data_IF_247099189193
#
_entry.id   IF_247099189193
#
_cell.length_a   1.000
_cell.length_b   1.000
_cell.length_c   1.000
_cell.angle_alpha   90.00
_cell.angle_beta   90.00
_cell.angle_gamma   90.00
#
_symmetry.space_group_name_H-M   'P 1'
#
loop_
_entity.id
_entity.type
_entity.pdbx_description
1 polymer ?
#
# COMPACT_ATOMS: atom_id res chain seq x y z
N UNK A 1 8.75 -40.33 0.50
CA UNK A 1 9.80 -41.82 -0.35
C UNK A 1 10.13 -40.66 -1.91
N UNK A 2 10.82 -40.77 -1.86
CA UNK A 2 12.15 -40.36 -3.40
C UNK A 2 11.60 -41.57 -4.47
N UNK A 3 11.41 -41.12 -5.62
CA UNK A 3 10.76 -42.45 -6.91
C UNK A 3 11.91 -41.73 -7.73
N UNK A 4 13.04 -42.43 -7.58
CA UNK A 4 14.13 -42.18 -8.56
C UNK A 4 13.74 -42.27 -10.21
N UNK A 5 12.71 -43.16 -10.47
CA UNK A 5 12.50 -43.48 -11.80
C UNK A 5 11.47 -42.18 -11.89
N UNK A 6 11.39 -41.25 -11.40
CA UNK A 6 10.06 -40.10 -11.88
C UNK A 6 11.36 -39.23 -13.20
N UNK A 7 10.46 -39.14 -14.11
CA UNK A 7 10.80 -38.22 -15.43
C UNK A 7 9.94 -36.49 -14.99
N UNK A 8 10.56 -35.89 -14.61
CA UNK A 8 9.97 -34.52 -14.46
C UNK A 8 11.20 -33.73 -14.56
N UNK A 9 10.51 -32.41 -14.86
CA UNK A 9 11.29 -31.12 -14.89
C UNK A 9 10.82 -30.09 -13.87
N UNK A 10 12.33 -29.07 -13.33
CA UNK A 10 11.70 -28.58 -12.58
C UNK A 10 11.86 -26.59 -13.74
N UNK A 11 10.70 -25.94 -12.74
CA UNK A 11 10.91 -25.09 -13.59
C UNK A 11 10.19 -23.78 -12.60
N UNK A 12 10.81 -22.21 -12.47
CA UNK A 12 10.39 -21.48 -12.00
C UNK A 12 9.61 -20.65 -12.70
N UNK A 13 8.39 -20.37 -12.38
CA UNK A 13 7.43 -19.04 -13.34
C UNK A 13 6.60 -17.91 -12.37
N UNK A 14 7.61 -17.35 -11.45
CA UNK A 14 7.05 -16.72 -10.66
C UNK A 14 6.28 -15.19 -11.48
N UNK A 15 4.89 -15.21 -10.39
CA UNK A 15 4.09 -14.21 -11.33
C UNK A 15 4.24 -12.65 -10.32
N UNK A 16 3.49 -12.14 -11.35
CA UNK A 16 3.20 -10.23 -10.91
C UNK A 16 1.79 -9.88 -10.84
N UNK A 17 1.38 -10.73 -10.34
CA UNK A 17 -0.29 -10.20 -10.36
C UNK A 17 -0.47 -9.03 -9.36
N UNK A 18 -1.58 -8.08 -9.12
CA UNK A 18 -1.75 -7.52 -8.10
C UNK A 18 -3.32 -8.26 -7.81
N UNK A 19 -3.13 -8.35 -6.06
CA UNK A 19 -4.29 -8.46 -5.94
C UNK A 19 -5.86 -7.62 -6.12
N UNK A 20 -6.82 -7.95 -6.60
CA UNK A 20 -8.13 -7.23 -6.64
C UNK A 20 -7.98 -6.75 -8.69
N UNK A 21 -7.02 -7.23 -9.20
CA UNK A 21 -6.81 -7.29 -10.91
C UNK A 21 -6.19 -7.97 -11.08
N UNK A 22 -6.01 -9.24 -10.63
CA UNK A 22 -4.99 -10.54 -10.98
C UNK A 22 -5.50 -11.13 -12.44
N UNK A 23 -6.50 -11.10 -12.66
CA UNK A 23 -7.31 -11.88 -13.81
C UNK A 23 -6.78 -10.66 -15.11
N UNK A 24 -7.06 -9.23 -15.09
CA UNK A 24 -6.48 -8.54 -16.15
C UNK A 24 -5.03 -8.26 -15.98
N UNK A 25 -4.05 -8.79 -14.97
CA UNK A 25 -3.23 -8.41 -15.36
C UNK A 25 -2.37 -9.81 -15.94
N UNK A 26 -2.81 -11.12 -15.41
CA UNK A 26 -2.60 -11.82 -15.94
C UNK A 26 -3.10 -12.43 -17.86
N UNK A 27 -4.36 -11.61 -17.92
CA UNK A 27 -4.48 -11.58 -19.55
C UNK A 27 -3.88 -10.56 -20.17
N UNK A 28 -3.21 -9.72 -19.78
CA UNK A 28 -2.26 -8.51 -19.97
C UNK A 28 -0.98 -8.47 -19.41
N UNK A 29 -0.26 -9.01 -19.73
CA UNK A 29 1.22 -8.93 -18.91
C UNK A 29 1.94 -8.06 -19.28
N UNK A 30 2.62 -7.81 -18.69
CA UNK A 30 3.83 -6.35 -19.30
C UNK A 30 4.85 -7.66 -20.03
N UNK A 31 5.27 -8.87 -19.18
CA UNK A 31 5.80 -9.84 -19.58
C UNK A 31 5.66 -11.62 -18.84
N UNK A 32 6.18 -12.61 -19.16
CA UNK A 32 6.40 -13.67 -18.46
C UNK A 32 7.70 -14.11 -18.39
N UNK A 33 8.00 -14.56 -17.36
CA UNK A 33 9.22 -14.93 -16.98
C UNK A 33 9.05 -16.05 -16.60
N UNK A 34 10.15 -17.12 -17.07
CA UNK A 34 10.15 -18.47 -17.04
C UNK A 34 12.23 -18.86 -17.08
N UNK A 35 12.23 -19.61 -15.44
CA UNK A 35 13.31 -20.24 -15.10
C UNK A 35 13.32 -21.90 -15.85
N UNK A 36 13.90 -22.01 -16.39
CA UNK A 36 14.22 -23.07 -16.51
C UNK A 36 15.51 -23.86 -16.95
N UNK A 37 15.68 -25.16 -17.20
CA UNK A 37 17.16 -26.00 -17.47
C UNK A 37 17.01 -26.82 -18.41
N UNK A 38 15.95 -26.99 -19.15
CA UNK A 38 15.70 -28.07 -20.16
C UNK A 38 14.73 -27.34 -21.51
N UNK A 39 15.05 -27.68 -22.59
CA UNK A 39 14.26 -27.29 -23.76
C UNK A 39 12.82 -27.51 -23.88
N UNK A 40 12.68 -29.36 -22.72
CA UNK A 40 10.95 -29.34 -22.99
C UNK A 40 10.32 -28.72 -21.70
N UNK A 41 10.87 -28.16 -20.90
CA UNK A 41 10.38 -27.41 -19.98
C UNK A 41 9.80 -26.06 -20.63
N UNK A 42 11.02 -25.36 -21.45
CA UNK A 42 10.79 -23.89 -21.62
C UNK A 42 9.58 -24.33 -23.08
N UNK A 43 9.43 -25.66 -23.59
CA UNK A 43 8.62 -25.62 -24.78
C UNK A 43 6.48 -25.92 -24.14
N UNK A 44 6.67 -26.59 -23.20
CA UNK A 44 6.15 -26.70 -22.72
C UNK A 44 5.25 -25.50 -21.66
N UNK A 45 5.91 -24.83 -21.20
CA UNK A 45 5.73 -23.53 -20.69
C UNK A 45 5.24 -22.28 -21.50
N UNK A 46 6.10 -22.40 -22.90
CA UNK A 46 5.37 -21.61 -24.01
C UNK A 46 4.39 -22.04 -24.25
N UNK A 47 4.24 -22.85 -24.26
CA UNK A 47 2.85 -23.67 -25.18
C UNK A 47 1.42 -23.27 -24.09
N UNK A 48 1.44 -23.30 -22.83
CA UNK A 48 0.67 -22.77 -21.45
C UNK A 48 0.38 -20.92 -22.02
N UNK A 49 1.55 -20.43 -22.47
CA UNK A 49 1.52 -19.16 -22.23
C UNK A 49 0.48 -18.44 -24.42
N UNK A 50 0.65 -19.55 -24.59
CA UNK A 50 0.39 -19.20 -26.19
C UNK A 50 -0.82 -18.38 -26.39
N UNK A 51 -2.00 -18.78 -25.15
CA UNK A 51 -3.20 -18.08 -25.51
C UNK A 51 -2.90 -16.01 -25.65
N UNK A 52 -1.60 -15.81 -25.06
CA UNK A 52 -1.34 -15.00 -24.77
C UNK A 52 -0.68 -13.93 -26.37
N UNK A 53 -0.15 -14.73 -26.82
CA UNK A 53 0.88 -14.39 -28.28
C UNK A 53 -0.04 -13.74 -29.04
N UNK A 54 -1.75 -13.04 -28.83
CA UNK A 54 -2.42 -11.87 -29.63
C UNK A 54 -1.75 -10.98 -29.57
N UNK A 55 -1.28 -10.72 -28.24
CA UNK A 55 -0.63 -9.60 -27.68
C UNK A 55 0.92 -9.24 -27.40
N UNK A 56 1.39 -10.06 -28.30
CA UNK A 56 3.08 -10.02 -28.56
C UNK A 56 3.97 -10.17 -27.01
N UNK A 57 3.44 -10.36 -26.27
CA UNK A 57 3.86 -10.64 -24.37
C UNK A 57 5.48 -11.08 -24.64
N UNK A 58 6.26 -10.31 -24.24
CA UNK A 58 7.76 -11.09 -24.14
C UNK A 58 7.58 -12.16 -23.13
N UNK A 59 8.40 -12.89 -23.33
CA UNK A 59 9.02 -13.82 -22.70
C UNK A 59 10.04 -13.97 -23.02
N UNK A 60 10.67 -13.88 -21.04
CA UNK A 60 12.17 -13.94 -20.36
C UNK A 60 12.21 -15.48 -19.98
N UNK A 61 13.47 -15.96 -21.10
CA UNK A 61 13.90 -17.51 -20.76
C UNK A 61 15.25 -16.57 -19.29
N UNK A 62 15.27 -17.57 -19.04
CA UNK A 62 16.54 -17.79 -17.86
C UNK A 62 16.26 -18.72 -16.79
N UNK A 63 17.58 -18.85 -15.92
CA UNK A 63 18.15 -20.03 -14.94
C UNK A 63 16.96 -19.78 -13.74
N UNK A 64 16.66 -20.76 -13.54
CA UNK A 64 15.33 -20.68 -12.20
C UNK A 64 15.93 -19.96 -11.19
N UNK A 65 16.90 -20.28 -10.90
CA UNK A 65 17.62 -18.93 -9.86
C UNK A 65 17.15 -17.30 -9.85
N UNK A 66 17.65 -16.84 -11.15
CA UNK A 66 17.08 -15.89 -11.76
C UNK A 66 15.84 -15.28 -11.90
N UNK A 67 15.01 -16.43 -12.49
CA UNK A 67 13.47 -16.09 -12.15
C UNK A 67 12.90 -15.96 -10.98
N UNK A 68 13.55 -16.61 -9.92
CA UNK A 68 13.39 -16.14 -8.54
C UNK A 68 13.33 -14.83 -7.89
N UNK A 69 14.55 -14.92 -8.47
CA UNK A 69 15.06 -13.45 -7.62
C UNK A 69 14.47 -12.11 -8.32
N UNK A 70 14.20 -12.59 -9.85
CA UNK A 70 13.29 -11.34 -10.67
C UNK A 70 12.18 -11.17 -10.24
N UNK A 71 11.50 -12.21 -9.17
CA UNK A 71 9.94 -11.47 -8.51
C UNK A 71 10.72 -10.70 -6.94
N UNK A 72 11.41 -11.21 -6.24
CA UNK A 72 11.73 -10.64 -5.70
C UNK A 72 12.81 -8.76 -5.47
N UNK A 73 13.09 -9.22 -6.46
CA UNK A 73 13.85 -7.73 -6.81
C UNK A 73 12.68 -7.11 -7.10
N UNK A 74 12.02 -7.22 -8.30
CA UNK A 74 10.97 -5.95 -8.83
C UNK A 74 9.89 -5.84 -7.49
N UNK A 75 10.09 -6.75 -7.01
CA UNK A 75 8.76 -6.29 -5.29
C UNK A 75 9.68 -5.18 -4.49
N UNK A 76 11.07 -5.32 -3.82
CA UNK A 76 11.34 -4.69 -3.28
C UNK A 76 12.09 -3.19 -4.12
N UNK A 77 12.19 -3.26 -5.26
CA UNK A 77 12.38 -1.91 -6.21
C UNK A 77 10.82 -1.01 -5.73
N UNK A 78 9.63 -2.00 -6.31
CA UNK A 78 8.39 -1.30 -5.86
C UNK A 78 8.30 -0.64 -3.94
N UNK A 79 8.25 -1.32 -3.70
CA UNK A 79 8.72 -0.96 -2.13
C UNK A 79 9.77 0.26 -2.00
N UNK A 80 10.62 0.23 -2.67
CA UNK A 80 12.07 1.47 -2.44
C UNK A 80 11.09 2.37 -3.06
N UNK A 81 10.27 2.57 -3.86
CA UNK A 81 9.77 3.77 -4.87
C UNK A 81 9.07 4.22 -3.71
N UNK A 82 8.00 3.78 -2.99
CA UNK A 82 6.96 4.07 -2.44
C UNK A 82 7.91 4.81 -0.81
N UNK A 83 8.97 3.75 -0.40
CA UNK A 83 9.36 4.57 0.72
C UNK A 83 10.03 5.83 0.80
N UNK A 84 10.85 5.85 -1.11
CA UNK A 84 11.66 6.96 -1.46
C UNK A 84 10.76 8.66 -1.13
N UNK A 85 9.45 8.14 -2.36
CA UNK A 85 8.55 9.10 -2.26
C UNK A 85 7.64 9.91 -0.64
N UNK A 86 7.37 8.85 -0.03
CA UNK A 86 7.39 8.75 1.27
C UNK A 86 8.12 9.37 2.25
N UNK A 87 9.51 9.48 2.19
CA UNK A 87 11.05 10.55 2.80
C UNK A 87 10.68 11.53 1.93
N UNK A 88 10.21 11.51 0.81
CA UNK A 88 10.03 13.36 -0.04
C UNK A 88 9.07 13.68 0.47
N UNK A 89 7.76 13.31 0.90
CA UNK A 89 7.30 13.76 1.19
C UNK A 89 7.05 14.60 2.68
N UNK A 90 7.86 14.28 3.55
CA UNK A 90 8.25 14.28 5.12
C UNK A 90 9.22 16.04 4.88
N UNK A 91 10.12 15.54 3.34
CA UNK A 91 10.84 16.94 3.03
C UNK A 91 9.79 18.04 2.45
N UNK A 92 8.55 17.60 1.61
CA UNK A 92 7.88 18.75 1.69
C UNK A 92 7.11 18.97 2.49
N UNK A 93 6.73 18.56 3.77
CA UNK A 93 6.05 19.37 4.90
C UNK A 93 6.93 19.49 5.55
N UNK A 94 7.90 19.96 6.20
CA UNK A 94 9.35 20.64 6.44
C UNK A 94 9.56 21.66 5.49
N UNK A 95 9.63 22.01 4.23
CA UNK A 95 9.70 22.79 2.98
C UNK A 95 8.40 23.71 2.52
N UNK A 96 7.17 23.29 2.67
CA UNK A 96 6.71 23.81 1.85
C UNK A 96 6.08 23.47 0.54
N UNK A 97 7.08 22.54 0.03
CA UNK A 97 6.71 22.41 -1.25
C UNK A 97 5.46 20.75 -1.39
N UNK A 98 4.93 20.82 -2.43
CA UNK A 98 3.81 19.71 -2.71
C UNK A 98 4.15 18.59 -3.20
N UNK A 99 4.16 17.55 -2.46
CA UNK A 99 4.53 16.14 -3.13
C UNK A 99 3.74 15.15 -3.69
N UNK A 100 2.45 15.63 -4.57
CA UNK A 100 2.21 15.31 -5.55
C UNK A 100 2.31 15.75 -6.43
N UNK A 101 2.80 17.11 -7.11
CA UNK A 101 3.27 17.99 -7.41
C UNK A 101 4.90 17.20 -7.73
N UNK A 102 5.80 17.14 -6.92
CA UNK A 102 7.10 16.54 -7.07
C UNK A 102 7.10 15.09 -7.92
N UNK A 103 6.11 14.32 -6.95
CA UNK A 103 6.09 12.84 -7.59
C UNK A 103 5.44 13.05 -9.46
N UNK A 104 4.71 13.99 -9.68
CA UNK A 104 4.43 14.22 -11.27
C UNK A 104 5.55 14.69 -11.67
N UNK A 105 6.26 15.51 -11.32
CA UNK A 105 7.86 16.39 -11.94
C UNK A 105 8.36 15.08 -12.41
N UNK A 106 8.98 14.64 -11.21
CA UNK A 106 10.37 13.06 -11.64
C UNK A 106 9.35 11.81 -11.75
N UNK A 107 7.97 11.66 -12.42
CA UNK A 107 7.71 10.24 -12.61
C UNK A 107 7.12 11.04 -14.14
N UNK A 108 7.58 12.42 -14.67
CA UNK A 108 7.23 12.46 -15.90
C UNK A 108 8.54 12.02 -17.16
N UNK A 109 9.72 11.77 -16.11
CA UNK A 109 10.75 11.04 -16.38
C UNK A 109 10.94 9.78 -17.07
N UNK A 110 10.53 9.25 -18.49
CA UNK A 110 10.27 7.81 -18.92
C UNK A 110 11.25 6.86 -17.84
N UNK A 111 12.36 7.12 -17.74
CA UNK A 111 13.47 6.55 -17.04
C UNK A 111 12.82 6.37 -15.23
N UNK A 112 12.07 7.08 -14.97
CA UNK A 112 11.69 6.80 -13.70
C UNK A 112 10.43 6.06 -13.64
N UNK A 113 8.94 6.97 -14.15
CA UNK A 113 8.37 6.43 -14.80
C UNK A 113 7.31 6.69 -13.15
N UNK A 114 5.91 7.23 -13.76
CA UNK A 114 4.70 7.54 -12.29
C UNK A 114 5.05 6.63 -11.83
N UNK A 115 4.68 5.44 -12.14
CA UNK A 115 3.77 4.16 -11.01
C UNK A 115 4.61 4.27 -10.21
N UNK A 116 4.11 4.08 -8.84
CA UNK A 116 4.56 3.31 -7.37
C UNK A 116 5.41 4.80 -6.62
N UNK A 117 5.20 5.98 -7.50
CA UNK A 117 5.31 7.65 -6.59
C UNK A 117 3.94 8.01 -5.87
N UNK A 118 3.21 7.20 -5.22
CA UNK A 118 2.03 8.07 -4.33
C UNK A 118 2.40 7.91 -2.94
N UNK A 119 2.74 8.98 -2.41
CA UNK A 119 2.95 8.75 -0.91
C UNK A 119 2.05 9.01 -0.29
N UNK A 120 1.87 7.91 0.85
CA UNK A 120 0.65 7.40 1.58
C UNK A 120 1.43 6.91 3.43
N UNK A 121 0.30 6.32 3.93
CA UNK A 121 0.85 6.23 5.12
C UNK A 121 1.84 4.97 5.28
N UNK A 122 2.55 4.23 4.28
CA UNK A 122 3.12 3.34 3.99
C UNK A 122 2.69 2.37 3.09
N UNK A 123 3.48 1.01 2.82
CA UNK A 123 2.59 -0.09 1.80
C UNK A 123 2.63 -1.07 3.08
N UNK A 124 2.04 -1.50 2.75
CA UNK A 124 1.19 -3.14 3.11
C UNK A 124 0.77 -4.50 2.40
N UNK A 125 -0.01 -4.57 2.74
CA UNK A 125 -0.27 -6.25 2.20
C UNK A 125 0.56 -7.82 1.88
N UNK A 126 0.03 -8.40 1.31
CA UNK A 126 0.97 -10.03 1.27
C UNK A 126 2.32 -10.12 0.81
N UNK A 127 2.27 -9.19 -0.31
CA UNK A 127 3.20 -9.00 -1.32
C UNK A 127 4.91 -8.59 -0.75
N UNK A 128 4.58 -6.92 -0.43
CA UNK A 128 5.83 -6.17 -0.26
C UNK A 128 6.45 -6.63 0.81
N UNK A 129 5.60 -6.31 2.28
CA UNK A 129 6.71 -6.93 3.60
C UNK A 129 7.17 -8.37 3.08
N UNK A 130 6.54 -9.10 3.20
CA UNK A 130 6.96 -10.77 3.11
C UNK A 130 8.31 -10.72 1.85
N UNK A 131 8.29 -10.57 0.51
CA UNK A 131 9.32 -10.29 -0.31
C UNK A 131 10.40 -9.70 -0.04
N UNK A 132 10.74 -8.48 0.44
CA UNK A 132 11.83 -7.51 1.05
C UNK A 132 11.81 -8.83 2.22
N UNK A 133 11.39 -9.24 2.89
CA UNK A 133 12.08 -9.66 3.89
C UNK A 133 12.96 -11.28 3.66
N UNK A 134 12.05 -11.77 2.89
CA UNK A 134 12.41 -12.53 1.79
C UNK A 134 14.25 -12.68 1.34
N UNK A 135 14.16 -11.21 0.91
CA UNK A 135 15.25 -10.92 -0.15
C UNK A 135 16.65 -10.91 0.61
N UNK A 136 15.86 -9.93 1.87
CA UNK A 136 17.16 -9.74 2.85
C UNK A 136 17.86 -11.09 3.59
N UNK A 137 17.08 -11.71 3.77
CA UNK A 137 17.28 -13.39 4.17
C UNK A 137 17.75 -14.23 3.14
N UNK A 138 17.41 -13.92 1.87
CA UNK A 138 18.77 -14.45 1.37
C UNK A 138 20.02 -14.01 0.82
N UNK A 139 19.92 -12.77 1.00
CA UNK A 139 21.42 -12.13 0.98
C UNK A 139 21.91 -12.42 2.08
N UNK A 140 21.45 -12.17 3.49
CA UNK A 140 22.20 -12.64 4.61
C UNK A 140 22.62 -14.21 4.76
N UNK A 141 21.94 -15.25 4.13
CA UNK A 141 22.43 -16.20 3.81
C UNK A 141 23.30 -16.90 3.08
N UNK A 142 23.66 -15.42 1.94
CA UNK A 142 24.67 -15.64 0.60
C UNK A 142 25.78 -14.88 1.31
N UNK A 143 26.12 -14.05 2.50
CA UNK A 143 26.96 -13.11 2.73
C UNK A 143 27.06 -11.86 2.70
N UNK A 144 26.05 -11.55 2.07
CA UNK A 144 25.48 -10.24 1.34
C UNK A 144 24.50 -9.69 1.95
N UNK A 145 24.60 -8.24 1.98
CA UNK A 145 23.73 -7.00 2.81
C UNK A 145 23.51 -5.92 1.57
N UNK A 146 21.63 -6.13 1.19
CA UNK A 146 21.10 -5.33 0.57
C UNK A 146 20.84 -3.80 1.44
N UNK A 147 21.53 -3.16 1.49
CA UNK A 147 21.45 -1.40 2.51
C UNK A 147 20.23 -0.85 1.78
N UNK A 148 20.14 -0.52 0.45
CA UNK A 148 18.93 0.02 0.02
C UNK A 148 17.52 -0.12 0.32
N UNK A 149 17.28 -2.38 -0.09
CA UNK A 149 16.47 -3.14 0.85
C UNK A 149 15.88 -2.91 1.84
N UNK A 150 17.14 -2.83 2.96
CA UNK A 150 16.81 -2.71 4.31
C UNK A 150 16.43 -1.57 4.49
N UNK A 151 16.99 0.09 4.49
CA UNK A 151 16.59 1.39 4.49
C UNK A 151 15.15 1.38 3.98
N UNK A 152 14.77 0.53 2.78
CA UNK A 152 13.47 0.98 2.10
C UNK A 152 12.13 0.47 3.00
N UNK A 153 12.88 -0.82 4.29
CA UNK A 153 12.15 -1.14 5.20
C UNK A 153 11.85 -0.57 5.60
N UNK A 154 13.11 0.03 6.55
CA UNK A 154 13.32 0.97 7.57
C UNK A 154 12.39 2.36 7.75
N UNK A 155 12.11 2.82 6.64
CA UNK A 155 11.52 4.10 5.96
C UNK A 155 10.29 4.03 6.41
N UNK A 156 9.61 2.92 5.90
CA UNK A 156 8.21 2.30 5.82
C UNK A 156 7.93 2.32 7.13
N UNK A 157 8.56 1.48 8.25
CA UNK A 157 8.09 1.67 9.43
C UNK A 157 7.82 3.01 10.03
N UNK A 158 8.84 3.79 9.66
CA UNK A 158 9.07 5.34 10.39
C UNK A 158 7.86 6.12 10.12
N UNK A 159 7.67 5.81 8.73
CA UNK A 159 6.42 6.36 7.43
C UNK A 159 4.92 6.04 8.71
N UNK A 160 4.94 4.82 9.57
CA UNK A 160 3.43 4.51 10.00
C UNK A 160 3.31 5.71 11.14
N UNK A 161 4.56 5.55 12.06
CA UNK A 161 4.67 6.14 13.30
C UNK A 161 4.84 7.99 12.97
N UNK A 162 5.42 8.17 11.89
CA UNK A 162 5.25 9.75 11.68
C UNK A 162 3.70 10.64 11.15
N UNK A 163 3.11 9.05 10.47
CA UNK A 163 1.37 8.92 10.26
C UNK A 163 1.00 9.22 11.95
N UNK A 164 0.93 8.53 13.13
CA UNK A 164 0.46 9.10 14.23
C UNK A 164 0.66 10.42 14.81
N UNK A 165 1.55 10.81 14.62
CA UNK A 165 2.49 11.69 15.08
C UNK A 165 1.07 13.11 14.16
N UNK A 166 1.46 12.84 12.81
CA UNK A 166 0.99 13.90 12.11
C UNK A 166 -0.98 13.83 12.72
N UNK A 167 -1.59 13.12 12.95
CA UNK A 167 -3.22 13.05 13.44
C UNK A 167 -2.86 13.78 14.71
N UNK A 168 -1.95 13.20 15.50
CA UNK A 168 -2.07 14.05 16.87
C UNK A 168 -1.68 15.16 16.54
N UNK A 169 -0.42 15.87 15.75
CA UNK A 169 -0.08 17.74 16.01
C UNK A 169 -1.94 18.06 15.16
N UNK A 170 -2.56 17.39 14.42
CA UNK A 170 -3.72 17.99 14.07
C UNK A 170 -5.09 17.91 14.97
N UNK A 171 -4.88 16.86 15.75
CA UNK A 171 -5.78 16.94 17.02
C UNK A 171 -5.20 17.94 18.21
N UNK A 172 -4.58 18.90 18.27
CA UNK A 172 -4.39 19.90 18.58
C UNK A 172 -2.72 19.57 20.03
N UNK A 173 -2.41 17.94 19.90
CA UNK A 173 -1.46 17.62 20.32
C UNK A 173 -1.51 16.02 21.44
N UNK A 174 -2.91 15.88 21.41
CA UNK A 174 -3.74 15.12 22.09
C UNK A 174 -4.75 14.12 21.35
N UNK A 175 -4.56 12.84 21.27
CA UNK A 175 -6.01 12.05 21.06
C UNK A 175 -6.55 11.70 22.39
N UNK A 176 -6.17 11.35 23.56
CA UNK A 176 -7.20 11.65 24.72
C UNK A 176 -8.70 12.34 24.33
N UNK A 177 -10.03 11.15 24.40
CA UNK A 177 -11.11 11.43 24.82
C UNK A 177 -10.95 11.73 23.45
N UNK A 178 -10.57 11.93 22.26
CA UNK A 178 -11.04 12.43 20.94
C UNK A 178 -11.41 11.15 20.02
N UNK A 179 -12.81 11.32 19.40
CA UNK A 179 -13.39 10.73 18.87
C UNK A 179 -12.96 10.94 17.33
N UNK A 180 -12.00 9.87 16.51
CA UNK A 180 -11.69 9.64 15.45
C UNK A 180 -12.66 8.82 14.13
N UNK A 181 -12.68 9.43 13.86
CA UNK A 181 -13.17 8.29 12.27
C UNK A 181 -12.24 8.04 11.57
N UNK A 182 -11.94 6.32 11.12
CA UNK A 182 -11.56 6.17 9.92
C UNK A 182 -11.98 5.17 9.19
N UNK A 183 -11.92 5.91 7.93
CA UNK A 183 -12.02 5.58 6.09
C UNK A 183 -11.31 4.54 5.84
N UNK A 184 -11.60 3.25 5.99
CA UNK A 184 -10.39 2.43 5.08
C UNK A 184 -9.63 1.97 5.80
N UNK A 185 -9.36 0.31 5.87
CA UNK A 185 -8.72 -0.31 7.28
C UNK A 185 -8.26 -1.24 6.18
N UNK A 186 -8.58 -1.53 5.22
CA UNK A 186 -7.67 -2.54 4.34
C UNK A 186 -6.35 -1.82 3.95
N UNK A 187 -4.96 -2.68 3.16
CA UNK A 187 -3.87 -2.09 2.89
C UNK A 187 -3.89 -0.87 1.35
N UNK A 188 -4.95 -1.75 0.92
CA UNK A 188 -5.26 -0.78 -0.54
C UNK A 188 -7.01 -1.04 -0.63
N UNK A 189 -7.64 -0.70 -1.82
CA UNK A 189 -8.90 -0.53 -2.21
C UNK A 189 -8.79 -1.71 -2.61
N UNK A 190 -10.57 -2.08 -3.02
CA UNK A 190 -10.70 -3.46 -3.86
C UNK A 190 -10.15 -5.28 -3.31
N UNK A 191 -10.00 -5.30 -1.66
CA UNK A 191 -9.68 -6.04 -1.10
C UNK A 191 -9.98 -5.97 -0.23
N UNK A 192 -10.16 -7.07 0.89
CA UNK A 192 -10.58 -7.53 2.03
C UNK A 192 -9.09 -7.51 3.15
N UNK A 193 -7.63 -7.74 2.36
CA UNK A 193 -6.72 -8.20 2.83
C UNK A 193 -6.00 -6.64 3.66
N UNK A 194 -6.11 -7.27 5.27
CA UNK A 194 -5.61 -6.42 6.07
C UNK A 194 -3.90 -7.08 6.33
N UNK A 195 -3.07 -7.39 5.83
CA UNK A 195 -1.95 -7.84 6.18
C UNK A 195 -0.92 -6.87 6.28
N UNK A 196 -0.09 -6.54 6.79
CA UNK A 196 0.64 -5.27 6.78
C UNK A 196 -0.14 -3.52 6.77
N UNK A 197 -1.38 -3.57 6.88
CA UNK A 197 -1.78 -2.34 6.37
C UNK A 197 -1.85 -1.52 7.47
N UNK A 198 -1.44 -0.29 7.22
CA UNK A 198 -1.10 0.88 8.06
C UNK A 198 -2.20 1.06 9.08
N UNK A 199 -3.16 0.41 9.17
CA UNK A 199 -4.19 0.59 10.29
C UNK A 199 -4.20 0.14 11.41
N UNK A 200 -3.27 -1.40 11.46
CA UNK A 200 -2.91 -2.27 11.92
C UNK A 200 -1.65 -1.88 12.92
N UNK A 201 -0.78 -0.85 12.38
CA UNK A 201 -0.38 0.04 13.30
C UNK A 201 -0.90 1.26 13.79
N UNK A 202 -1.12 2.35 12.96
CA UNK A 202 -1.81 3.13 13.26
C UNK A 202 -3.70 3.41 14.42
N UNK A 203 -3.93 2.86 14.15
CA UNK A 203 -5.18 2.88 14.89
C UNK A 203 -5.04 2.09 16.56
N UNK A 204 -4.12 0.79 16.64
CA UNK A 204 -4.08 0.86 17.97
C UNK A 204 -2.79 2.06 18.88
N UNK A 205 -1.71 2.12 17.90
CA UNK A 205 -1.15 3.44 18.94
C UNK A 205 -1.99 4.79 18.94
N UNK A 206 -3.24 5.16 18.26
CA UNK A 206 -4.00 5.90 18.78
C UNK A 206 -4.67 5.76 20.00
N UNK A 207 -5.32 4.24 20.21
CA UNK A 207 -6.37 4.14 21.32
C UNK A 207 -5.56 3.51 22.47
N UNK A 208 -3.79 3.59 22.40
CA UNK A 208 -3.79 3.47 23.27
C UNK A 208 -3.33 5.20 24.19
N UNK A 209 -3.19 5.90 22.88
CA UNK A 209 -3.44 7.30 24.11
C UNK A 209 -4.35 8.01 23.90
N UNK A 210 -5.40 6.96 24.51
CA UNK A 210 -7.20 7.05 24.56
C UNK A 210 -7.69 7.91 23.84
N UNK A 211 -7.73 7.67 22.19
CA UNK A 211 -9.13 8.09 21.16
C UNK A 211 -9.99 7.25 21.15
N UNK A 212 -10.90 7.38 21.02
CA UNK A 212 -12.01 6.45 20.54
C UNK A 212 -12.08 6.26 19.05
N UNK A 213 -12.34 5.49 18.38
CA UNK A 213 -11.95 5.13 17.04
C UNK A 213 -13.48 4.68 16.37
N UNK A 214 -13.95 5.35 15.60
CA UNK A 214 -14.97 4.98 14.84
C UNK A 214 -14.85 3.99 13.35
N UNK A 215 -14.44 2.93 12.84
CA UNK A 215 -14.27 2.92 11.34
C UNK A 215 -15.04 2.31 10.68
N UNK A 216 -15.17 2.32 9.58
CA UNK A 216 -15.62 1.87 8.28
C UNK A 216 -14.89 1.51 7.09
N UNK A 217 -15.18 0.54 6.66
CA UNK A 217 -14.78 -0.13 5.66
C UNK A 217 -15.11 -1.08 4.74
N UNK A 218 -15.38 -0.88 3.21
CA UNK A 218 -16.25 -1.57 1.99
C UNK A 218 -16.15 -3.00 2.39
N UNK A 219 -14.98 -3.59 2.60
CA UNK A 219 -15.01 -5.00 2.58
C UNK A 219 -13.96 -5.14 3.69
N UNK A 220 -13.21 -4.76 4.39
CA UNK A 220 -12.50 -5.20 5.40
C UNK A 220 -12.51 -5.04 6.78
N UNK A 221 -14.07 -5.48 7.62
CA UNK A 221 -14.26 -4.76 8.48
C UNK A 221 -14.08 -6.35 9.37
N UNK A 222 -14.35 -7.48 8.64
CA UNK A 222 -14.79 -8.44 9.44
C UNK A 222 -13.31 -8.79 9.59
N UNK A 223 -12.47 -9.00 8.57
CA UNK A 223 -10.95 -9.29 8.84
C UNK A 223 -10.14 -8.54 10.02
N UNK A 224 -10.46 -6.98 9.69
CA UNK A 224 -10.03 -5.97 10.74
C UNK A 224 -10.51 -6.65 12.20
N UNK A 225 -11.72 -7.02 12.59
CA UNK A 225 -12.09 -7.32 14.20
C UNK A 225 -11.25 -8.35 14.55
N UNK A 226 -10.81 -9.38 14.01
CA UNK A 226 -9.42 -10.33 13.71
C UNK A 226 -8.51 -9.73 14.34
N UNK A 227 -8.30 -8.58 13.95
CA UNK A 227 -6.41 -8.35 13.92
C UNK A 227 -6.60 -7.19 14.78
N UNK A 228 -7.56 -6.35 14.64
CA UNK A 228 -7.76 -4.78 15.48
C UNK A 228 -8.32 -5.32 17.10
N UNK A 229 -7.94 -3.58 17.97
CA UNK A 229 -8.32 -4.04 19.38
C UNK A 229 -9.55 -4.40 19.22
N UNK A 230 -10.66 -4.67 20.39
CA UNK A 230 -12.17 -4.92 20.37
C UNK A 230 -12.55 -3.61 20.67
N UNK A 231 -12.28 -2.69 21.12
CA UNK A 231 -12.88 -1.38 21.06
C UNK A 231 -13.02 -0.62 20.18
N UNK A 232 -13.31 -1.04 19.37
CA UNK A 232 -13.37 -0.36 17.88
C UNK A 232 -14.63 -0.21 17.47
N UNK A 233 -15.25 1.20 16.99
CA UNK A 233 -16.93 1.23 16.98
C UNK A 233 -17.04 0.51 14.85
N UNK A 234 -17.33 -0.64 14.69
CA UNK A 234 -17.64 -0.78 13.07
C UNK A 234 -18.91 0.06 13.10
N UNK A 235 -18.66 0.79 11.35
CA UNK A 235 -20.28 1.35 11.25
C UNK A 235 -20.31 1.16 9.51
N UNK A 236 -21.55 1.33 9.53
CA UNK A 236 -22.16 -0.24 7.97
C UNK A 236 -21.94 1.67 6.84
N UNK A 237 -21.39 2.69 7.29
CA UNK A 237 -21.27 4.19 6.34
C UNK A 237 -20.00 4.61 6.56
N UNK A 238 -20.02 5.77 6.20
CA UNK A 238 -18.76 6.61 6.39
C UNK A 238 -19.47 7.88 6.86
N UNK A 239 -20.69 8.02 7.09
CA UNK A 239 -21.09 9.57 7.47
C UNK A 239 -21.54 9.16 8.59
N UNK A 240 -21.87 7.90 8.85
CA UNK A 240 -22.03 7.13 10.63
C UNK A 240 -21.17 6.78 11.46
N UNK A 241 -19.64 7.04 10.47
CA UNK A 241 -18.57 6.74 11.49
C UNK A 241 -18.28 7.94 12.00
N UNK A 242 -18.46 9.44 10.68
CA UNK A 242 -18.16 10.73 11.05
C UNK A 242 -19.10 11.34 11.99
N UNK A 243 -20.05 11.15 12.53
CA UNK A 243 -20.93 11.54 13.44
C UNK A 243 -20.42 11.46 14.51
N UNK A 244 -20.37 12.95 15.16
CA UNK A 244 -19.73 13.19 16.41
C UNK A 244 -18.51 13.16 16.38
N UNK A 245 -17.56 12.96 15.61
CA UNK A 245 -15.89 12.46 15.39
C UNK A 245 -15.37 14.29 15.36
N UNK A 246 -14.47 13.92 16.39
CA UNK A 246 -13.32 14.71 16.08
C UNK A 246 -12.38 15.10 14.81
N UNK A 247 -12.38 13.97 14.04
CA UNK A 247 -12.01 14.04 13.49
C UNK A 247 -12.32 12.90 12.30
N UNK A 248 -11.80 13.07 10.80
CA UNK A 248 -11.74 12.50 9.98
C UNK A 248 -10.35 11.89 9.56
N UNK A 249 -10.17 10.66 9.09
CA UNK A 249 -8.95 9.98 8.64
C UNK A 249 -9.32 9.04 7.14
N UNK A 250 -8.88 9.36 5.93
CA UNK A 250 -8.78 8.44 4.98
C UNK A 250 -7.47 7.95 4.67
N UNK A 251 -7.64 6.77 5.19
CA UNK A 251 -6.78 5.47 5.37
C UNK A 251 -6.79 4.99 3.84
N UNK A 252 -7.38 4.23 3.48
CA UNK A 252 -7.33 3.22 2.20
C UNK A 252 -8.17 4.57 1.56
N UNK A 253 -7.64 4.44 -0.08
CA UNK A 253 -8.08 5.13 -1.08
C UNK A 253 -9.66 4.68 -1.95
N UNK A 254 -10.35 4.06 -1.38
CA UNK A 254 -11.19 3.38 -2.16
C UNK A 254 -12.37 4.48 -2.53
N UNK A 255 -13.27 4.02 -3.72
CA UNK A 255 -13.37 5.13 -4.34
C UNK A 255 -14.64 5.73 -4.54
N UNK A 256 -15.50 4.88 -3.24
CA UNK A 256 -16.65 5.95 -1.97
C UNK A 256 -15.89 6.79 -1.21
N UNK A 257 -14.84 6.77 -1.25
CA UNK A 257 -14.01 7.79 -0.24
C UNK A 257 -13.85 9.24 -1.14
N UNK A 258 -13.46 9.04 -2.11
CA UNK A 258 -13.11 10.68 -3.34
C UNK A 258 -14.00 11.01 -3.14
N UNK A 259 -15.55 10.51 -3.08
CA UNK A 259 -16.52 11.56 -3.51
C UNK A 259 -17.83 11.55 -2.47
N UNK A 260 -17.27 12.19 -1.01
CA UNK A 260 -17.87 12.46 -0.23
C UNK A 260 -18.73 13.78 -0.10
N UNK A 261 -19.04 14.00 0.17
CA UNK A 261 -20.01 15.15 0.67
C UNK A 261 -20.10 15.87 1.78
N UNK A 262 -18.55 17.07 1.27
CA UNK A 262 -18.06 17.73 2.28
C UNK A 262 -18.94 18.63 3.42
N UNK A 263 -20.04 18.74 2.81
CA UNK A 263 -20.76 19.98 3.54
C UNK A 263 -21.49 18.79 4.68
N UNK A 264 -22.15 17.29 3.98
CA UNK A 264 -22.69 16.76 4.89
C UNK A 264 -21.99 16.20 5.81
N UNK A 265 -20.85 15.85 5.61
CA UNK A 265 -19.72 15.12 6.44
C UNK A 265 -19.42 16.43 7.62
N UNK A 266 -19.23 17.70 6.86
CA UNK A 266 -19.01 18.96 7.89
C UNK A 266 -20.43 19.25 9.13
N UNK A 267 -21.47 19.03 8.91
CA UNK A 267 -22.35 18.76 9.51
C UNK A 267 -22.71 17.86 10.50
N UNK A 268 -22.29 16.88 10.48
CA UNK A 268 -22.60 15.56 11.13
C UNK A 268 -21.17 15.57 11.99
N UNK A 269 -19.91 16.16 11.41
CA UNK A 269 -18.71 16.21 12.34
C UNK A 269 -18.84 17.46 13.55
N UNK A 270 -17.70 16.84 14.77
CA UNK A 270 -18.00 17.94 16.04
C UNK A 270 -17.20 18.80 15.77
N UNK A 271 -15.41 18.33 15.63
CA UNK A 271 -15.16 19.32 14.82
C UNK A 271 -14.49 18.87 12.80
N UNK A 272 -14.35 19.92 11.67
CA UNK A 272 -13.82 20.01 11.01
C UNK A 272 -12.45 19.58 10.73
N UNK A 273 -11.92 18.59 10.85
CA UNK A 273 -10.38 17.84 10.51
C UNK A 273 -10.50 16.98 10.05
N UNK A 274 -9.91 16.90 8.73
CA UNK A 274 -9.83 15.95 7.68
C UNK A 274 -8.32 15.71 7.46
N UNK A 275 -8.16 14.44 7.70
CA UNK A 275 -6.32 14.22 7.39
C UNK A 275 -6.87 13.29 6.36
N UNK A 276 -6.13 13.36 5.28
CA UNK A 276 -5.90 12.40 3.72
C UNK A 276 -4.44 11.85 3.93
N UNK A 277 -4.64 10.49 4.27
CA UNK A 277 -3.11 9.38 4.80
C UNK A 277 -2.88 9.50 3.13
N UNK A 278 -3.93 9.55 2.19
CA UNK A 278 -3.82 9.22 0.44
C UNK A 278 -4.16 9.74 -0.38
N UNK A 279 -4.12 11.18 0.17
CA UNK A 279 -4.22 12.25 -0.86
C UNK A 279 -5.16 12.42 -1.82
N UNK A 280 -5.99 12.02 -1.72
CA UNK A 280 -7.23 11.71 -2.74
C UNK A 280 -8.12 13.33 -3.05
N UNK A 281 -8.47 14.30 -2.05
CA UNK A 281 -8.45 15.20 -2.43
C UNK A 281 -7.46 16.44 -2.55
N UNK A 282 -7.94 17.33 -2.95
CA UNK A 282 -7.50 18.76 -3.52
C UNK A 282 -7.08 19.57 -2.01
N UNK A 283 -6.33 19.63 -1.44
CA UNK A 283 -6.47 20.94 -0.30
C UNK A 283 -7.58 21.74 -0.34
N UNK A 284 -7.60 22.97 -1.13
CA UNK A 284 -8.04 24.01 -1.22
C UNK A 284 -9.93 23.63 -0.90
N UNK A 285 -10.19 22.49 -1.97
CA UNK A 285 -11.65 21.96 -1.97
C UNK A 285 -12.15 21.98 -0.42
N UNK A 286 -11.40 21.24 0.18
CA UNK A 286 -11.71 20.70 1.82
C UNK A 286 -11.78 21.51 2.29
N UNK A 287 -10.83 22.86 2.32
CA UNK A 287 -10.91 23.81 2.96
C UNK A 287 -12.04 24.92 2.80
N UNK A 288 -12.12 24.88 1.74
CA UNK A 288 -13.37 25.90 1.38
C UNK A 288 -14.80 25.68 1.50
N UNK A 289 -14.52 23.96 2.15
CA UNK A 289 -15.75 23.92 2.87
C UNK A 289 -15.29 24.06 4.61
N UNK A 290 -14.33 24.41 4.67
CA UNK A 290 -14.43 25.37 6.27
C UNK A 290 -13.63 24.41 7.29
N UNK A 291 -13.25 23.17 6.40
CA UNK A 291 -11.73 21.44 7.01
C UNK A 291 -10.33 22.82 7.31
N UNK A 292 -10.49 21.88 8.56
CA UNK A 292 -8.69 21.72 8.61
C UNK A 292 -8.01 20.81 8.30
N UNK A 293 -7.38 20.62 6.88
CA UNK A 293 -6.80 19.46 5.99
C UNK A 293 -5.51 19.71 6.21
N UNK A 294 -5.28 18.09 6.42
CA UNK A 294 -3.60 18.00 6.28
C UNK A 294 -3.46 16.41 5.65
N UNK A 295 -2.59 16.47 4.62
CA UNK A 295 -2.28 15.40 3.77
C UNK A 295 -0.73 14.83 3.91
N UNK A 296 -0.09 13.74 3.48
CA UNK A 296 1.29 13.58 3.20
C UNK A 296 1.72 14.33 2.46
N UNK A 297 2.84 15.28 2.75
CA UNK A 297 3.38 15.61 2.00
C UNK A 297 2.80 17.10 1.52
N UNK A 298 1.57 17.61 2.24
CA UNK A 298 0.69 18.37 1.19
C UNK A 298 -0.46 18.85 2.06
N UNK A 299 -0.24 20.04 2.83
CA UNK A 299 -1.38 20.49 3.53
C UNK A 299 -2.37 21.83 3.01
#
# INVERSE_FOLDING_TARGET
EVNPEADFDIASNPEFLREGAAIADFMRPDRVVIGVETDRAETLLRAVYQPLYLQETPIVKTSIETAELTKYAANAFLATKISFINEMALLCDATGADVVALARGIGMDGRIGAKFLHPGPGYGGSCFPKDTMALMRIAQENGESLRVVEAAIEANGAQKAKMVKKIRDMLGGSEAGKTIAVLGLTFKPETDDMRDSPSITIIPALLEKGAVIRAHDPQGMEEARQLLPGTIVYTNNSYEACTGADAVIIMTEWNQYRALDLERLGSVMKQKIFIDLRNVYQPDLVKEKGFRYEGVGRS
#
